data_IF_034366071388
#
_entry.id   IF_034366071388
#
_cell.length_a   1.000
_cell.length_b   1.000
_cell.length_c   1.000
_cell.angle_alpha   90.00
_cell.angle_beta   90.00
_cell.angle_gamma   90.00
#
_symmetry.space_group_name_H-M   'P 1'
#
loop_
_entity.id
_entity.type
_entity.pdbx_description
1 polymer ?
#
# COMPACT_ATOMS: atom_id res chain seq x y z
N UNK A 1 -2.49 -37.28 -0.22
CA UNK A 1 -3.01 -36.64 1.41
C UNK A 1 -2.68 -35.10 1.02
N UNK A 2 -1.21 -34.94 1.35
CA UNK A 2 -1.06 -33.56 1.70
C UNK A 2 -1.19 -32.10 0.55
N UNK A 3 -1.31 -32.74 -0.70
CA UNK A 3 -1.90 -31.79 -2.10
C UNK A 3 -3.54 -31.43 -1.93
N UNK A 4 -4.04 -32.78 -1.65
CA UNK A 4 -5.28 -32.59 -1.50
C UNK A 4 -5.97 -31.24 -0.56
N UNK A 5 -4.56 -31.54 1.00
CA UNK A 5 -5.16 -30.66 2.07
C UNK A 5 -4.93 -28.89 1.17
N UNK A 6 -3.63 -28.88 1.01
CA UNK A 6 -3.24 -27.40 0.00
C UNK A 6 -4.43 -26.97 -0.63
N UNK A 7 -4.76 -27.80 -2.06
CA UNK A 7 -5.67 -27.79 -2.89
C UNK A 7 -6.75 -26.96 -2.28
N UNK A 8 -7.25 -28.01 -1.25
CA UNK A 8 -8.86 -27.17 -0.47
C UNK A 8 -8.66 -25.89 0.44
N UNK A 9 -7.26 -25.61 0.58
CA UNK A 9 -6.64 -24.35 1.25
C UNK A 9 -6.76 -23.57 0.38
N UNK A 10 -6.40 -23.78 -0.65
CA UNK A 10 -6.10 -23.07 -1.93
C UNK A 10 -7.37 -22.43 -2.75
N UNK A 11 -8.29 -23.47 -2.87
CA UNK A 11 -9.59 -23.07 -2.92
C UNK A 11 -10.49 -22.17 -2.41
N UNK A 12 -9.78 -21.50 -1.02
CA UNK A 12 -10.23 -20.38 0.17
C UNK A 12 -11.21 -21.95 1.11
N UNK A 13 -11.17 -23.25 1.04
CA UNK A 13 -11.26 -23.61 2.45
C UNK A 13 -10.72 -23.50 3.53
N UNK A 14 -11.42 -23.26 4.40
CA UNK A 14 -11.01 -23.19 5.97
C UNK A 14 -10.82 -24.53 7.05
N UNK A 15 -10.50 -24.93 7.63
CA UNK A 15 -10.51 -25.53 8.53
C UNK A 15 -10.85 -25.02 9.82
N UNK A 16 -11.94 -24.94 10.36
CA UNK A 16 -12.66 -24.47 11.67
C UNK A 16 -12.57 -25.28 12.66
N UNK A 17 -12.80 -26.81 12.68
CA UNK A 17 -13.14 -27.75 13.75
C UNK A 17 -12.49 -29.29 12.67
N UNK A 18 -11.77 -29.85 13.92
CA UNK A 18 -11.33 -30.60 13.52
C UNK A 18 -11.75 -31.81 12.24
N UNK A 19 -13.39 -31.60 12.20
CA UNK A 19 -14.22 -32.29 11.23
C UNK A 19 -14.22 -31.83 9.83
N UNK A 20 -14.15 -30.68 9.64
CA UNK A 20 -13.50 -29.97 8.55
C UNK A 20 -13.02 -30.75 7.32
N UNK A 21 -11.67 -32.04 8.34
CA UNK A 21 -10.88 -32.46 7.20
C UNK A 21 -11.53 -33.57 6.86
N UNK A 22 -12.84 -34.32 6.85
CA UNK A 22 -13.74 -35.04 6.33
C UNK A 22 -14.04 -34.58 4.57
N UNK A 23 -13.91 -33.23 4.58
CA UNK A 23 -14.36 -32.46 3.31
C UNK A 23 -13.09 -33.02 2.53
N UNK A 24 -12.02 -33.31 2.65
CA UNK A 24 -10.76 -33.55 2.13
C UNK A 24 -11.12 -34.38 0.74
N UNK A 25 -11.26 -34.28 -0.67
CA UNK A 25 -11.21 -35.88 -1.22
C UNK A 25 -10.05 -36.62 -0.97
N UNK A 26 -10.20 -37.70 -1.44
CA UNK A 26 -9.33 -38.92 -1.01
C UNK A 26 -8.85 -39.34 0.38
N UNK A 27 -10.05 -38.79 1.50
CA UNK A 27 -9.05 -39.13 2.83
C UNK A 27 -10.41 -39.99 4.09
N UNK A 28 -10.23 -41.21 3.60
CA UNK A 28 -11.33 -42.19 4.45
C UNK A 28 -11.72 -42.08 5.91
N UNK A 29 -12.98 -42.70 6.51
CA UNK A 29 -12.33 -41.97 7.29
C UNK A 29 -11.90 -42.76 8.61
N UNK A 30 -11.26 -44.00 8.17
CA UNK A 30 -10.42 -44.44 9.01
C UNK A 30 -9.06 -43.92 8.88
N UNK A 31 -9.10 -43.05 8.26
CA UNK A 31 -7.45 -42.39 7.80
C UNK A 31 -7.98 -41.19 8.60
N UNK A 32 -9.36 -40.75 8.67
CA UNK A 32 -9.52 -39.21 9.57
C UNK A 32 -9.53 -39.55 11.05
N UNK A 33 -9.97 -40.81 11.34
CA UNK A 33 -9.97 -41.11 12.89
C UNK A 33 -8.61 -41.52 13.35
N UNK A 34 -7.50 -42.05 12.63
CA UNK A 34 -6.13 -42.04 13.17
C UNK A 34 -5.91 -40.72 12.75
N UNK A 35 -5.85 -39.75 12.25
CA UNK A 35 -5.46 -38.94 12.37
C UNK A 35 -5.67 -37.78 13.35
N UNK A 36 -7.32 -37.83 13.81
CA UNK A 36 -7.96 -36.81 14.67
C UNK A 36 -7.14 -36.57 15.68
N UNK A 37 -6.60 -37.10 16.54
CA UNK A 37 -6.12 -36.96 17.45
C UNK A 37 -4.53 -36.13 17.46
N UNK A 38 -3.81 -35.91 15.95
CA UNK A 38 -3.21 -35.18 15.55
C UNK A 38 -3.37 -33.88 15.46
N UNK A 39 -4.64 -33.64 15.04
CA UNK A 39 -5.36 -32.06 14.38
C UNK A 39 -5.45 -31.35 14.89
N UNK A 40 -4.75 -29.98 15.22
CA UNK A 40 -4.76 -29.09 15.78
C UNK A 40 -5.19 -28.13 15.00
N UNK A 41 -6.57 -27.04 15.69
CA UNK A 41 -7.11 -26.11 14.65
C UNK A 41 -6.90 -25.12 15.73
N UNK A 42 -5.37 -24.24 15.71
CA UNK A 42 -5.42 -22.95 16.85
C UNK A 42 -6.56 -21.89 16.03
N UNK A 43 -7.74 -21.67 16.85
CA UNK A 43 -8.68 -19.99 16.56
C UNK A 43 -7.82 -19.46 16.51
N UNK A 44 -7.33 -18.69 15.26
CA UNK A 44 -6.85 -17.07 14.86
C UNK A 44 -7.88 -16.85 13.93
N UNK A 45 -8.72 -16.61 13.87
CA UNK A 45 -9.73 -16.07 13.52
C UNK A 45 -11.08 -15.45 13.83
N UNK A 46 -11.27 -14.72 14.30
CA UNK A 46 -12.28 -13.99 14.81
C UNK A 46 -13.38 -13.50 13.88
N UNK A 47 -13.96 -14.91 13.23
CA UNK A 47 -15.24 -14.43 12.70
C UNK A 47 -16.29 -13.97 13.81
N UNK A 48 -16.59 -12.54 13.45
CA UNK A 48 -18.12 -11.87 14.09
C UNK A 48 -19.59 -13.10 14.02
N UNK A 49 -20.01 -13.73 15.11
CA UNK A 49 -21.04 -14.35 15.30
C UNK A 49 -21.73 -13.26 16.47
N UNK A 50 -22.95 -12.43 16.25
CA UNK A 50 -23.67 -12.54 17.35
C UNK A 50 -24.44 -13.73 17.93
N UNK A 51 -24.73 -13.07 18.83
CA UNK A 51 -25.52 -13.59 20.33
C UNK A 51 -24.87 -14.98 20.96
N UNK A 52 -24.39 -15.02 22.42
CA UNK A 52 -25.04 -15.12 23.60
C UNK A 52 -24.59 -15.04 24.62
N UNK A 53 -25.02 -14.40 25.84
CA UNK A 53 -24.24 -14.02 27.52
C UNK A 53 -23.71 -15.13 27.97
N UNK A 54 -22.50 -15.17 28.15
CA UNK A 54 -22.41 -15.87 29.48
C UNK A 54 -21.00 -14.80 29.95
N UNK A 55 -21.37 -14.41 31.18
CA UNK A 55 -20.10 -13.73 32.13
C UNK A 55 -19.06 -14.51 32.68
N UNK A 56 -18.03 -14.65 31.97
CA UNK A 56 -16.44 -14.98 33.27
C UNK A 56 -15.38 -13.98 32.66
N UNK A 57 -15.35 -13.49 33.80
CA UNK A 57 -14.06 -12.29 33.90
C UNK A 57 -12.90 -12.74 33.37
N UNK A 58 -12.37 -12.92 32.22
CA UNK A 58 -10.76 -12.43 32.00
C UNK A 58 -10.86 -10.77 31.60
N UNK A 59 -9.19 -10.36 31.82
CA UNK A 59 -9.09 -9.14 31.96
C UNK A 59 -9.10 -8.54 30.10
N UNK A 60 -10.16 -7.87 30.10
CA UNK A 60 -10.36 -7.26 29.10
C UNK A 60 -8.87 -6.39 27.81
N UNK A 61 -8.82 -7.56 27.48
CA UNK A 61 -7.65 -6.57 25.90
C UNK A 61 -8.21 -5.48 25.79
N UNK A 62 -8.21 -4.05 26.33
CA UNK A 62 -8.45 -2.84 26.28
C UNK A 62 -8.88 -2.78 24.39
N UNK A 63 -9.40 -3.04 23.58
CA UNK A 63 -9.03 -2.57 22.12
C UNK A 63 -9.20 -1.21 22.09
N UNK A 64 -7.95 -0.51 22.34
CA UNK A 64 -8.16 0.66 21.55
C UNK A 64 -8.77 0.96 20.85
N UNK A 65 -10.10 1.92 21.33
CA UNK A 65 -10.95 2.03 20.22
C UNK A 65 -10.29 3.46 20.38
N UNK A 66 -9.72 3.42 19.31
CA UNK A 66 -9.21 5.04 18.48
C UNK A 66 -10.20 6.01 18.50
N UNK A 67 -10.32 6.98 19.29
CA UNK A 67 -11.34 8.11 18.99
C UNK A 67 -10.76 8.51 18.02
N UNK A 68 -12.68 8.68 16.86
CA UNK A 68 -12.07 9.16 15.17
C UNK A 68 -12.63 10.74 15.94
N UNK A 69 -11.64 11.07 14.57
CA UNK A 69 -11.80 12.84 14.67
C UNK A 69 -13.08 13.30 14.26
N UNK A 70 -13.10 14.53 14.87
CA UNK A 70 -14.43 14.50 14.53
C UNK A 70 -15.02 15.57 13.53
N UNK A 71 -15.98 15.66 12.66
CA UNK A 71 -15.97 16.62 11.40
C UNK A 71 -15.61 18.02 11.43
N UNK A 72 -14.35 18.36 10.41
CA UNK A 72 -13.87 20.13 10.64
C UNK A 72 -11.97 19.89 10.77
N UNK A 73 -12.26 18.79 11.53
CA UNK A 73 -10.69 18.45 11.94
C UNK A 73 -9.73 17.78 10.36
N UNK A 74 -9.22 19.06 10.53
CA UNK A 74 -7.73 18.81 9.18
C UNK A 74 -6.62 18.37 9.64
N UNK A 75 -5.93 17.12 9.33
CA UNK A 75 -4.27 16.81 9.23
C UNK A 75 -3.49 17.01 7.97
N UNK A 76 -2.23 17.24 8.04
CA UNK A 76 -1.07 16.79 6.97
C UNK A 76 -1.42 15.12 6.46
N UNK A 77 -1.52 15.43 4.83
CA UNK A 77 -1.30 13.91 4.00
C UNK A 77 -0.08 13.53 4.34
N UNK A 78 0.94 14.59 3.78
CA UNK A 78 2.01 14.30 3.98
C UNK A 78 3.00 14.17 5.21
N UNK A 79 2.44 14.47 6.24
CA UNK A 79 3.29 13.68 7.78
C UNK A 79 2.75 13.05 8.78
N UNK A 80 1.16 13.09 8.84
CA UNK A 80 0.51 11.96 9.44
C UNK A 80 0.99 10.58 9.70
N UNK A 81 0.67 9.53 10.45
CA UNK A 81 1.06 8.71 10.68
C UNK A 81 -0.36 7.87 10.40
N UNK A 82 -0.11 6.31 10.49
CA UNK A 82 -0.21 5.28 10.55
C UNK A 82 -1.84 5.47 11.09
N UNK A 83 -1.47 5.95 12.92
CA UNK A 83 -2.60 6.02 13.61
C UNK A 83 -3.18 7.23 13.55
N UNK A 84 -2.68 8.60 13.35
CA UNK A 84 -3.47 9.54 12.75
C UNK A 84 -4.81 9.36 11.89
N UNK A 85 -4.16 8.56 10.60
CA UNK A 85 -5.15 8.32 9.52
C UNK A 85 -5.97 7.37 10.14
N UNK A 86 -6.06 6.21 11.06
CA UNK A 86 -6.63 5.73 11.18
C UNK A 86 -7.85 6.35 12.54
N UNK A 87 -7.48 7.53 12.81
CA UNK A 87 -8.95 8.36 13.32
C UNK A 87 -9.56 9.15 12.27
N UNK A 88 -9.44 9.04 11.14
CA UNK A 88 -10.44 9.84 10.01
C UNK A 88 -11.52 8.47 9.82
N UNK A 89 -12.52 8.71 10.02
CA UNK A 89 -13.69 7.81 9.41
C UNK A 89 -13.81 7.43 8.64
N UNK A 90 -13.49 6.35 8.07
CA UNK A 90 -13.97 5.54 6.90
C UNK A 90 -12.38 4.92 6.49
N UNK A 91 -11.33 5.05 7.17
CA UNK A 91 -10.23 5.02 7.15
C UNK A 91 -9.55 3.75 8.34
N UNK A 92 -9.48 2.58 7.70
CA UNK A 92 -8.56 1.37 8.86
C UNK A 92 -7.71 1.46 8.11
N UNK A 93 -6.88 0.42 9.41
CA UNK A 93 -5.53 -0.53 9.09
C UNK A 93 -4.62 -0.68 7.76
N UNK A 94 -5.26 -0.88 6.75
CA UNK A 94 -5.24 -1.17 5.75
C UNK A 94 -4.90 0.05 4.79
N UNK A 95 -6.05 1.35 4.60
CA UNK A 95 -5.79 1.87 4.08
C UNK A 95 -5.15 3.04 4.39
N UNK A 96 -5.06 3.27 5.88
CA UNK A 96 -3.68 3.92 6.42
C UNK A 96 -2.30 3.72 5.93
N UNK A 97 -2.14 2.16 5.51
CA UNK A 97 -0.66 1.41 5.26
C UNK A 97 -0.79 1.83 3.82
N UNK A 98 -1.60 1.74 3.63
CA UNK A 98 -1.38 1.98 1.84
C UNK A 98 -1.27 3.83 1.30
N UNK A 99 -1.81 4.55 1.90
CA UNK A 99 -1.79 5.83 1.83
C UNK A 99 0.06 5.81 2.08
N UNK A 100 0.41 5.97 3.19
CA UNK A 100 1.76 5.47 4.04
C UNK A 100 2.95 5.54 2.72
N UNK A 101 2.69 3.86 2.41
CA UNK A 101 3.65 3.21 1.55
C UNK A 101 3.46 4.05 0.10
N UNK A 102 1.85 4.46 -0.48
CA UNK A 102 1.79 5.41 -1.44
C UNK A 102 3.16 6.23 -1.60
N UNK A 103 2.50 7.42 -0.32
CA UNK A 103 3.73 8.45 0.07
C UNK A 103 4.93 8.08 -0.08
N UNK A 104 5.54 7.45 0.85
CA UNK A 104 6.99 7.25 0.71
C UNK A 104 7.62 6.93 -1.06
N UNK A 105 6.73 6.11 -1.66
CA UNK A 105 7.01 5.91 -2.87
C UNK A 105 7.17 6.98 -4.07
N UNK A 106 5.44 8.16 -3.77
CA UNK A 106 5.51 9.45 -4.87
C UNK A 106 6.76 10.24 -3.93
N UNK A 107 7.45 10.27 -2.72
CA UNK A 107 8.06 11.11 -2.06
C UNK A 107 7.43 12.10 -1.02
N UNK A 108 6.00 11.83 -1.17
CA UNK A 108 4.67 13.03 -1.10
C UNK A 108 3.67 13.22 -1.74
N UNK A 109 2.89 13.91 -1.28
CA UNK A 109 1.68 13.76 -1.77
C UNK A 109 1.53 15.55 -2.25
N UNK A 110 1.34 15.87 -3.80
CA UNK A 110 0.95 16.81 -4.35
C UNK A 110 -0.28 17.79 -4.49
N UNK A 111 -1.07 16.53 -4.55
CA UNK A 111 -2.88 16.51 -4.85
C UNK A 111 -3.43 16.02 -3.79
N UNK A 112 -4.88 16.28 -3.59
CA UNK A 112 -5.55 15.25 -3.02
C UNK A 112 -6.10 14.20 -4.07
N UNK A 113 -6.04 14.50 -5.04
CA UNK A 113 -6.36 13.34 -6.02
C UNK A 113 -5.95 12.31 -6.58
N UNK A 114 -4.44 12.82 -6.48
CA UNK A 114 -2.84 11.18 -6.13
C UNK A 114 -3.68 10.18 -4.93
N UNK A 115 -4.53 10.35 -4.44
CA UNK A 115 -5.54 8.73 -3.39
C UNK A 115 -6.18 8.25 -4.71
N UNK A 116 -6.54 8.56 -5.56
CA UNK A 116 -7.38 8.30 -6.18
C UNK A 116 -6.54 7.08 -7.67
N UNK A 117 -5.62 7.47 -7.28
CA UNK A 117 -4.83 6.67 -8.27
C UNK A 117 -3.82 5.07 -7.36
N UNK A 118 -4.53 5.15 -6.04
CA UNK A 118 -4.60 3.95 -4.82
C UNK A 118 -6.50 3.50 -4.67
N UNK A 119 -7.10 3.95 -5.65
CA UNK A 119 -8.81 3.84 -5.43
C UNK A 119 -9.31 4.11 -4.32
N UNK A 120 -8.72 5.53 -3.99
CA UNK A 120 -9.53 6.26 -2.58
C UNK A 120 -10.24 7.34 -3.36
N UNK A 121 -11.49 7.74 -2.91
CA UNK A 121 -12.51 8.50 -3.08
C UNK A 121 -11.78 10.21 -2.76
N UNK A 122 -11.17 10.61 -3.21
CA UNK A 122 -10.23 11.66 -3.25
C UNK A 122 -11.36 12.69 -2.67
N UNK A 123 -12.81 12.97 -3.38
CA UNK A 123 -13.99 13.92 -2.99
C UNK A 123 -14.12 13.60 -1.50
N UNK A 124 -14.65 12.81 -1.01
CA UNK A 124 -14.90 12.29 0.38
C UNK A 124 -14.01 12.61 1.57
N UNK A 125 -12.55 12.34 1.46
CA UNK A 125 -11.66 12.51 1.92
C UNK A 125 -10.72 14.07 2.06
N UNK A 126 -11.30 14.98 1.20
CA UNK A 126 -10.84 16.51 0.90
C UNK A 126 -10.81 17.08 2.03
N UNK A 127 -11.83 17.28 2.41
CA UNK A 127 -12.37 17.51 3.75
C UNK A 127 -11.11 17.50 5.08
N UNK A 128 -10.61 16.40 5.09
CA UNK A 128 -10.05 15.62 6.18
C UNK A 128 -8.29 16.46 6.45
N UNK A 129 -7.95 16.66 4.68
CA UNK A 129 -6.60 16.49 4.45
C UNK A 129 -5.91 18.28 3.77
N UNK A 130 -5.00 18.53 4.58
CA UNK A 130 -3.93 19.18 4.12
C UNK A 130 -2.69 18.75 3.45
N UNK A 131 -2.38 19.56 2.31
CA UNK A 131 -1.44 19.29 1.52
C UNK A 131 -0.11 20.08 1.82
N UNK A 132 0.97 19.86 2.53
CA UNK A 132 2.05 21.08 2.44
C UNK A 132 3.16 20.34 1.26
N UNK A 133 3.32 21.34 0.22
CA UNK A 133 4.18 20.49 -0.85
C UNK A 133 5.33 20.99 -0.36
N UNK A 134 5.88 22.12 0.59
CA UNK A 134 7.51 21.62 1.00
C UNK A 134 7.88 20.38 1.58
N UNK A 135 7.40 19.69 2.15
CA UNK A 135 7.59 18.20 2.73
C UNK A 135 7.57 17.48 1.51
N UNK A 136 7.51 17.59 -0.29
CA UNK A 136 8.00 17.04 -0.88
C UNK A 136 9.25 16.71 -1.12
N UNK A 137 9.63 15.20 -1.50
CA UNK A 137 11.16 15.10 -1.26
C UNK A 137 11.08 14.71 -3.12
N UNK A 138 11.21 15.23 -3.91
CA UNK A 138 11.66 15.18 -5.04
C UNK A 138 12.86 14.67 -5.81
N UNK A 139 12.82 13.21 -7.00
CA UNK A 139 13.49 12.65 -7.38
C UNK A 139 15.04 13.88 -8.58
N UNK A 140 16.17 13.74 -7.96
CA UNK A 140 17.03 13.96 -9.03
C UNK A 140 17.23 12.95 -10.35
N UNK A 141 17.04 13.55 -11.18
CA UNK A 141 17.13 12.47 -12.60
C UNK A 141 18.48 12.21 -12.68
N UNK A 142 19.37 13.45 -12.60
CA UNK A 142 20.71 13.33 -12.92
C UNK A 142 21.80 12.78 -12.11
N UNK A 143 21.19 12.81 -10.86
CA UNK A 143 21.65 12.20 -9.63
C UNK A 143 21.56 10.27 -9.38
N UNK A 144 19.97 10.04 -9.61
CA UNK A 144 19.19 9.13 -9.04
C UNK A 144 19.66 7.47 -9.83
N UNK A 145 20.02 6.74 -9.12
CA UNK A 145 19.98 5.57 -9.70
C UNK A 145 18.94 4.90 -10.17
N UNK A 146 18.99 3.59 -11.63
CA UNK A 146 17.81 3.05 -11.46
C UNK A 146 17.20 2.47 -11.04
N UNK A 147 17.00 1.45 -9.65
CA UNK A 147 16.63 0.90 -9.16
C UNK A 147 15.41 2.10 -8.48
N UNK A 148 16.04 3.31 -7.65
CA UNK A 148 15.27 3.98 -7.25
C UNK A 148 14.17 4.86 -7.85
N UNK A 149 14.89 5.25 -8.83
CA UNK A 149 13.70 5.75 -9.83
C UNK A 149 12.21 4.45 -10.12
N UNK A 150 12.77 3.53 -10.13
CA UNK A 150 11.75 2.44 -10.54
C UNK A 150 10.63 2.39 -9.75
N UNK A 151 11.25 2.79 -8.16
CA UNK A 151 10.44 2.88 -6.78
C UNK A 151 9.40 4.00 -7.40
N UNK A 152 9.38 5.26 -7.88
CA UNK A 152 8.87 6.06 -7.82
C UNK A 152 7.00 5.25 -8.74
N UNK A 153 5.75 5.88 -8.87
CA UNK A 153 4.88 5.66 -9.14
C UNK A 153 5.20 5.92 -10.68
N UNK A 154 5.36 6.54 -10.90
CA UNK A 154 5.56 7.40 -12.52
C UNK A 154 6.93 7.22 -13.39
N UNK A 155 7.56 6.61 -13.39
CA UNK A 155 8.51 6.25 -13.47
C UNK A 155 8.76 4.52 -13.87
N UNK A 156 8.65 3.95 -15.17
CA UNK A 156 8.95 2.62 -15.29
C UNK A 156 10.26 2.63 -15.87
N UNK A 157 10.48 1.34 -15.46
CA UNK A 157 11.58 0.32 -16.02
C UNK A 157 12.39 1.47 -17.89
N UNK A 158 11.51 1.39 -18.49
CA UNK A 158 12.18 2.01 -19.96
C UNK A 158 12.28 3.45 -19.74
N UNK A 159 11.57 4.10 -19.27
CA UNK A 159 12.03 5.42 -18.46
C UNK A 159 12.85 5.53 -18.25
N UNK A 160 13.39 4.42 -16.82
CA UNK A 160 14.63 4.65 -15.89
C UNK A 160 15.90 4.74 -17.12
N UNK A 161 15.49 3.44 -18.18
CA UNK A 161 16.52 3.15 -18.74
C UNK A 161 16.67 3.96 -19.29
N UNK A 162 15.46 4.87 -20.39
CA UNK A 162 16.10 6.07 -21.58
C UNK A 162 17.13 7.01 -20.41
N UNK A 163 16.35 7.52 -19.55
CA UNK A 163 17.48 8.40 -18.43
C UNK A 163 18.84 7.84 -18.21
N UNK A 164 19.28 7.06 -17.98
CA UNK A 164 20.41 6.35 -17.21
C UNK A 164 21.28 6.71 -18.83
N UNK A 165 20.80 5.89 -20.02
CA UNK A 165 21.19 5.86 -21.60
C UNK A 165 21.96 7.13 -21.40
N UNK A 166 20.97 8.51 -21.67
CA UNK A 166 21.35 9.28 -21.95
C UNK A 166 21.83 9.82 -21.42
N UNK A 167 21.88 9.89 -19.44
CA UNK A 167 23.44 10.91 -18.98
C UNK A 167 24.38 10.05 -19.47
N UNK A 168 24.62 8.34 -19.71
CA UNK A 168 25.85 8.03 -20.36
C UNK A 168 26.55 8.32 -21.58
N UNK A 169 25.59 8.50 -22.29
CA UNK A 169 25.62 9.43 -23.78
C UNK A 169 25.91 10.54 -23.79
N UNK A 170 25.38 11.65 -23.50
CA UNK A 170 24.82 12.75 -23.67
C UNK A 170 25.47 13.54 -21.99
N UNK A 171 25.64 12.98 -21.11
CA UNK A 171 25.90 13.45 -19.78
C UNK A 171 24.22 13.83 -19.20
N UNK A 172 25.06 15.09 -18.17
CA UNK A 172 23.35 15.65 -17.27
C UNK A 172 22.10 15.74 -18.49
N UNK A 173 20.86 15.95 -18.35
CA UNK A 173 20.02 16.37 -18.32
C UNK A 173 19.79 18.17 -17.77
N UNK A 174 19.74 18.80 -18.86
CA UNK A 174 19.47 20.36 -18.91
C UNK A 174 18.05 20.05 -18.40
N UNK A 175 16.91 19.89 -19.07
CA UNK A 175 15.93 20.01 -19.19
C UNK A 175 15.07 19.06 -19.35
N UNK A 176 13.58 18.60 -18.56
CA UNK A 176 13.37 17.63 -18.64
C UNK A 176 11.94 17.40 -20.00
N UNK A 177 12.28 18.10 -20.88
CA UNK A 177 11.69 18.43 -21.95
C UNK A 177 12.75 17.67 -23.38
N UNK A 178 14.00 17.42 -22.96
CA UNK A 178 15.12 16.75 -23.82
C UNK A 178 14.33 15.10 -23.93
N UNK A 179 14.05 14.60 -22.94
CA UNK A 179 12.74 13.22 -22.61
C UNK A 179 11.39 13.28 -23.03
N UNK A 180 11.41 14.30 -23.48
CA UNK A 180 10.14 14.33 -25.15
C UNK A 180 10.21 13.67 -26.32
N UNK A 181 11.89 13.74 -26.34
CA UNK A 181 12.31 13.20 -27.74
C UNK A 181 12.41 11.87 -27.76
N UNK A 182 11.99 10.87 -27.12
CA UNK A 182 12.02 9.79 -26.45
C UNK A 182 10.82 8.95 -26.84
N UNK A 183 10.02 7.96 -27.36
CA UNK A 183 9.20 7.28 -27.41
C UNK A 183 8.90 6.69 -26.12
N UNK A 184 9.37 6.79 -25.06
CA UNK A 184 8.63 6.41 -23.75
C UNK A 184 8.53 7.39 -23.03
N UNK A 185 8.72 8.70 -23.19
CA UNK A 185 7.80 9.69 -22.22
C UNK A 185 6.46 10.26 -23.50
N UNK A 186 5.48 9.75 -23.05
CA UNK A 186 3.98 10.82 -23.50
C UNK A 186 4.42 12.00 -22.53
N UNK A 187 3.84 13.04 -23.55
CA UNK A 187 3.29 14.41 -22.94
C UNK A 187 2.68 14.11 -21.38
N UNK A 188 1.77 13.14 -21.57
CA UNK A 188 0.78 12.87 -20.17
C UNK A 188 1.96 12.60 -19.37
N UNK A 189 3.19 11.46 -19.68
CA UNK A 189 3.76 11.35 -18.54
C UNK A 189 4.85 12.45 -17.90
N UNK A 190 4.84 13.50 -18.68
CA UNK A 190 5.94 14.18 -17.95
C UNK A 190 5.14 15.28 -17.30
N UNK A 191 3.93 15.56 -17.71
CA UNK A 191 2.86 16.49 -16.88
C UNK A 191 3.28 16.51 -14.98
N UNK A 192 2.65 15.52 -14.83
CA UNK A 192 2.55 15.50 -13.61
C UNK A 192 4.09 15.11 -12.77
N UNK A 193 5.12 14.35 -13.55
CA UNK A 193 6.20 14.02 -13.31
C UNK A 193 7.15 15.46 -13.25
N UNK A 194 7.20 16.42 -14.04
CA UNK A 194 8.14 17.59 -14.35
C UNK A 194 7.76 18.77 -13.60
N UNK A 195 6.96 18.90 -13.11
CA UNK A 195 6.19 19.50 -12.18
C UNK A 195 6.23 19.02 -10.70
N UNK A 196 6.27 18.19 -10.00
CA UNK A 196 5.69 17.62 -8.57
C UNK A 196 6.98 17.05 -7.89
N UNK A 197 7.61 16.10 -9.10
CA UNK A 197 8.36 14.95 -8.36
C UNK A 197 9.74 14.80 -8.97
N UNK A 198 10.42 15.63 -10.24
CA UNK A 198 11.41 15.18 -10.46
C UNK A 198 11.94 16.80 -10.59
N UNK A 199 13.32 16.66 -10.13
CA UNK A 199 14.23 17.87 -10.11
C UNK A 199 15.50 17.94 -10.74
N UNK A 200 15.82 18.96 -11.62
CA UNK A 200 17.40 19.20 -12.20
C UNK A 200 17.92 19.90 -10.89
N UNK A 201 19.53 19.53 -10.67
CA UNK A 201 20.42 20.23 -10.30
C UNK A 201 20.12 21.80 -10.52
N UNK A 202 19.73 22.82 -10.60
CA UNK A 202 20.01 24.26 -10.55
C UNK A 202 21.89 24.93 -10.53
N UNK A 203 22.10 24.57 -11.40
CA UNK A 203 23.60 25.02 -11.38
C UNK A 203 23.77 26.27 -10.95
N UNK A 204 23.72 26.60 -9.26
CA UNK A 204 23.80 27.93 -8.76
C UNK A 204 25.31 28.00 -8.61
N UNK A 205 25.77 28.58 -9.56
CA UNK A 205 27.44 28.91 -9.84
C UNK A 205 27.43 30.43 -9.15
N UNK A 206 27.94 30.62 -7.88
CA UNK A 206 28.32 31.69 -7.52
C UNK A 206 29.21 31.75 -7.67
#
# INVERSE_FOLDING_TARGET
MIKNILHYRYKQGKFRHPEDFRKIYGLTEEQYQTLRPYIQITEDFSSTNKDTVRLLTTPSIQRDTLVKYLPGTIISLNSADTTELKKIPGIGSSIARMIVNYRERLGGFFRIEQLQEIHLKAEKLRSWFSIDTHQTRRINVNKTGMERMMHHPYINYYQAKVIIEYRKKKGFLKSLKQLSLYEEFTPIDLEPVSYTHLTLPTNSRV
#
